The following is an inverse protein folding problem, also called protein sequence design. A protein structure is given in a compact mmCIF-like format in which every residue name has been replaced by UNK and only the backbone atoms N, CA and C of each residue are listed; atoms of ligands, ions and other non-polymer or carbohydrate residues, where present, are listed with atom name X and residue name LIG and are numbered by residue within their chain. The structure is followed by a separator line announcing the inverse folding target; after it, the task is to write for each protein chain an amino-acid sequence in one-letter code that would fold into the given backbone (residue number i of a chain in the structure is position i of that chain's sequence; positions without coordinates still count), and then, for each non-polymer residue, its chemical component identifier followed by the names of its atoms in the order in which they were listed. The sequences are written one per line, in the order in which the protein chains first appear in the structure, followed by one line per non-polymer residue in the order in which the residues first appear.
data_IF_497146514164
#
_entry.id   IF_497146514164
#
_cell.length_a   1.000
_cell.length_b   1.000
_cell.length_c   1.000
_cell.angle_alpha   90.00
_cell.angle_beta   90.00
_cell.angle_gamma   90.00
#
_symmetry.space_group_name_H-M   'P 1'
#
loop_
_entity.id
_entity.type
_entity.pdbx_description
1 polymer ?
#
# COMPACT_ATOMS: atom_id res chain seq x y z
N UNK A 1 -27.79 -22.73 -13.06
CA UNK A 1 -26.87 -21.68 -12.72
C UNK A 1 -26.04 -22.10 -11.59
N UNK A 2 -24.68 -22.26 -11.29
CA UNK A 2 -24.12 -22.88 -9.93
C UNK A 2 -24.08 -21.53 -8.98
N UNK A 3 -24.47 -21.65 -7.88
CA UNK A 3 -24.80 -20.80 -6.56
C UNK A 3 -23.27 -19.99 -6.32
N UNK A 4 -22.80 -19.50 -6.43
CA UNK A 4 -21.22 -19.06 -6.47
C UNK A 4 -21.88 -17.70 -5.30
N UNK A 5 -20.84 -17.16 -4.73
CA UNK A 5 -21.06 -16.32 -4.20
C UNK A 5 -20.55 -14.85 -5.35
N UNK A 6 -21.61 -14.05 -5.36
CA UNK A 6 -21.71 -12.87 -6.16
C UNK A 6 -21.08 -11.69 -5.79
N UNK A 7 -19.77 -11.44 -5.89
CA UNK A 7 -19.59 -10.13 -5.63
C UNK A 7 -19.99 -8.74 -6.41
N UNK A 8 -20.59 -7.94 -5.50
CA UNK A 8 -20.98 -6.44 -6.33
C UNK A 8 -20.19 -5.80 -6.33
N UNK A 9 -19.19 -5.44 -7.33
CA UNK A 9 -17.97 -4.83 -7.22
C UNK A 9 -18.17 -3.28 -7.96
N UNK A 10 -17.33 -2.35 -8.01
CA UNK A 10 -17.27 -1.54 -8.82
C UNK A 10 -15.55 -1.10 -8.77
N UNK A 11 -14.66 -0.75 -9.29
CA UNK A 11 -13.52 0.02 -9.70
C UNK A 11 -12.70 1.30 -10.43
N UNK A 12 -12.12 1.83 -10.07
CA UNK A 12 -12.15 3.25 -10.52
C UNK A 12 -10.34 3.67 -9.99
N UNK A 13 -9.81 4.25 -11.01
CA UNK A 13 -8.37 4.95 -10.93
C UNK A 13 -8.54 6.04 -11.46
N UNK A 14 -7.78 6.92 -11.26
CA UNK A 14 -7.72 8.41 -11.56
C UNK A 14 -6.18 9.29 -11.06
N UNK A 15 -5.92 9.57 -12.17
CA UNK A 15 -4.10 10.42 -12.20
C UNK A 15 -4.00 11.28 -11.29
N UNK A 16 -5.17 11.56 -10.85
CA UNK A 16 -4.59 12.90 -9.40
C UNK A 16 -4.76 14.45 -10.61
N UNK A 17 -4.21 15.32 -10.00
CA UNK A 17 -4.14 16.47 -10.54
C UNK A 17 -3.20 17.13 -9.92
N UNK A 18 -1.52 16.39 -9.70
CA UNK A 18 -0.64 16.97 -9.80
C UNK A 18 0.54 16.04 -10.54
N UNK A 19 0.18 14.77 -10.60
CA UNK A 19 0.37 13.69 -11.55
C UNK A 19 0.81 13.83 -12.85
N UNK A 20 1.85 13.74 -13.17
CA UNK A 20 1.67 13.05 -15.22
C UNK A 20 1.17 12.36 -15.69
N UNK A 21 1.94 11.22 -14.82
CA UNK A 21 1.36 9.24 -15.17
C UNK A 21 0.76 9.06 -13.98
N UNK A 22 -0.19 8.16 -14.74
CA UNK A 22 -0.60 6.96 -13.69
C UNK A 22 -0.07 5.62 -13.27
N UNK A 23 0.45 5.63 -12.34
CA UNK A 23 1.52 4.82 -11.89
C UNK A 23 0.58 3.53 -10.90
N UNK A 24 -0.48 3.49 -10.20
CA UNK A 24 -1.32 3.00 -9.46
C UNK A 24 -2.08 2.06 -11.13
N UNK A 25 -2.10 0.58 -9.90
CA UNK A 25 -2.30 -0.38 -11.21
C UNK A 25 -3.50 -1.20 -10.57
N UNK A 26 -4.80 -2.31 -11.21
CA UNK A 26 -5.73 -2.54 -10.07
C UNK A 26 -5.99 -4.02 -11.11
N UNK A 27 -6.20 -5.42 -10.32
CA UNK A 27 -7.47 -5.91 -11.29
C UNK A 27 -8.10 -6.80 -10.74
N UNK A 28 -8.83 -7.03 -11.24
CA UNK A 28 -10.48 -7.72 -10.67
C UNK A 28 -10.11 -9.31 -11.54
N UNK A 29 -10.20 -10.30 -10.59
CA UNK A 29 -10.20 -11.94 -11.44
C UNK A 29 -11.55 -12.58 -10.71
N UNK A 30 -12.71 -12.70 -11.08
CA UNK A 30 -13.78 -13.05 -10.87
C UNK A 30 -13.24 -14.76 -11.23
N UNK A 31 -13.94 -15.52 -10.13
CA UNK A 31 -14.36 -17.13 -11.00
C UNK A 31 -14.88 -17.65 -12.23
N UNK A 32 -14.38 -18.20 -13.07
CA UNK A 32 -15.24 -18.55 -14.36
C UNK A 32 -15.62 -19.65 -13.92
N UNK A 33 -15.95 -20.29 -12.81
CA UNK A 33 -16.65 -21.68 -12.48
C UNK A 33 -16.91 -21.76 -10.92
N UNK A 34 -17.80 -22.45 -10.75
CA UNK A 34 -18.13 -23.14 -9.16
C UNK A 34 -16.89 -23.56 -8.65
N UNK A 35 -16.22 -24.22 -9.53
CA UNK A 35 -15.04 -25.10 -8.81
C UNK A 35 -14.12 -24.17 -8.96
N UNK A 36 -13.58 -23.32 -9.29
CA UNK A 36 -12.58 -22.41 -9.22
C UNK A 36 -13.08 -21.53 -8.30
N UNK A 37 -14.34 -20.98 -8.03
CA UNK A 37 -14.73 -20.38 -6.47
C UNK A 37 -14.45 -21.38 -5.20
N UNK A 38 -14.59 -22.26 -5.45
CA UNK A 38 -14.46 -23.08 -4.52
C UNK A 38 -12.90 -23.29 -4.27
N UNK A 39 -11.78 -23.54 -4.97
CA UNK A 39 -10.57 -23.43 -4.93
C UNK A 39 -9.42 -22.03 -4.92
N UNK A 40 -10.44 -20.83 -5.75
CA UNK A 40 -9.33 -19.60 -5.49
C UNK A 40 -10.14 -18.26 -5.63
N UNK A 41 -11.50 -18.58 -5.59
CA UNK A 41 -12.57 -17.53 -5.47
C UNK A 41 -12.21 -16.35 -6.70
N UNK A 42 -12.19 -15.55 -5.66
CA UNK A 42 -12.81 -14.01 -6.42
C UNK A 42 -11.32 -13.54 -6.05
N UNK A 43 -10.15 -12.87 -6.52
CA UNK A 43 -9.09 -12.11 -6.15
C UNK A 43 -9.33 -10.40 -6.82
N UNK A 44 -9.11 -9.72 -5.51
CA UNK A 44 -8.80 -7.98 -6.41
C UNK A 44 -7.24 -7.64 -5.51
N UNK A 45 -7.05 -6.48 -6.33
CA UNK A 45 -5.37 -5.92 -6.25
C UNK A 45 -5.78 -4.56 -6.37
N UNK A 46 -4.75 -4.00 -5.58
CA UNK A 46 -4.45 -2.69 -6.39
C UNK A 46 -2.85 -2.72 -5.42
N UNK A 47 -1.95 -1.81 -6.76
CA UNK A 47 -0.60 -1.78 -6.59
C UNK A 47 -0.24 -0.12 -7.18
N UNK A 48 0.09 0.94 -6.29
CA UNK A 48 0.73 1.63 -6.26
C UNK A 48 2.61 1.64 -6.40
N UNK A 49 2.47 2.40 -7.99
CA UNK A 49 3.76 2.17 -8.38
C UNK A 49 4.64 2.98 -7.89
N UNK A 50 5.90 3.00 -7.43
CA UNK A 50 6.98 3.86 -7.25
C UNK A 50 8.46 3.84 -8.02
N UNK A 51 9.09 5.19 -8.28
CA UNK A 51 10.00 5.32 -9.33
C UNK A 51 10.03 6.65 -9.80
N UNK A 52 10.95 6.81 -11.02
CA UNK A 52 11.16 7.81 -11.71
C UNK A 52 11.13 7.47 -12.78
N UNK A 53 9.42 8.34 -13.43
CA UNK A 53 8.93 8.56 -14.53
C UNK A 53 8.22 7.72 -15.21
N UNK A 54 8.49 6.72 -16.15
CA UNK A 54 7.50 5.62 -16.35
C UNK A 54 8.06 3.90 -15.48
N UNK A 55 9.37 3.83 -14.03
CA UNK A 55 9.45 3.06 -13.70
C UNK A 55 8.60 2.27 -12.71
N UNK A 56 7.84 3.44 -12.26
CA UNK A 56 6.61 2.83 -11.25
C UNK A 56 5.62 2.29 -11.75
N UNK A 57 5.46 3.25 -12.83
CA UNK A 57 3.74 2.21 -13.93
C UNK A 57 4.50 0.73 -14.64
N UNK A 58 5.63 0.29 -14.77
CA UNK A 58 5.76 -0.92 -14.80
C UNK A 58 5.88 -1.99 -14.38
N UNK A 59 6.43 -1.25 -12.67
CA UNK A 59 6.74 -2.28 -11.48
C UNK A 59 5.16 -2.50 -11.33
N UNK A 60 3.64 -1.60 -10.51
CA UNK A 60 2.36 -1.94 -10.84
C UNK A 60 1.97 -2.42 -11.84
N UNK A 61 2.16 -2.28 -12.92
CA UNK A 61 1.29 -3.74 -14.17
C UNK A 61 1.91 -4.85 -13.98
N UNK A 62 3.19 -5.35 -13.73
CA UNK A 62 4.07 -6.12 -13.43
C UNK A 62 3.06 -6.92 -12.40
N UNK A 63 2.70 -6.50 -10.80
CA UNK A 63 2.56 -6.98 -10.16
C UNK A 63 0.83 -7.55 -10.20
N UNK A 64 0.11 -6.63 -10.97
CA UNK A 64 -1.41 -6.60 -11.00
C UNK A 64 -1.82 -7.45 -12.17
N UNK A 65 -0.59 -7.84 -13.22
CA UNK A 65 -0.57 -8.93 -13.69
C UNK A 65 0.07 -10.42 -13.72
N UNK A 66 0.99 -10.34 -12.65
CA UNK A 66 1.83 -11.67 -12.40
C UNK A 66 1.08 -12.10 -11.55
N UNK A 67 0.44 -11.31 -10.05
CA UNK A 67 0.14 -11.89 -9.04
C UNK A 67 -0.83 -13.07 -9.11
N UNK A 68 -2.35 -12.33 -9.90
CA UNK A 68 -3.16 -13.46 -9.85
C UNK A 68 -2.61 -14.42 -11.05
N UNK A 69 -1.90 -13.93 -11.71
CA UNK A 69 -1.25 -15.64 -12.86
C UNK A 69 -1.08 -16.32 -12.11
N UNK A 70 0.25 -15.89 -11.34
CA UNK A 70 0.65 -17.03 -10.47
C UNK A 70 0.17 -17.58 -9.37
N UNK A 71 -1.05 -17.46 -9.43
CA UNK A 71 -1.98 -17.28 -7.56
C UNK A 71 -2.50 -18.43 -8.43
N UNK A 72 -3.89 -18.44 -9.28
CA UNK A 72 -4.06 -19.41 -10.22
C UNK A 72 -3.28 -20.84 -10.88
N UNK A 73 -2.03 -20.61 -11.37
CA UNK A 73 -1.18 -21.73 -11.63
C UNK A 73 -0.86 -22.50 -10.64
N UNK A 74 -0.84 -21.79 -9.45
CA UNK A 74 -0.73 -22.34 -8.08
C UNK A 74 -1.73 -23.61 -7.51
N UNK A 75 -2.43 -23.90 -7.84
CA UNK A 75 -4.03 -24.21 -7.89
C UNK A 75 -4.10 -25.70 -7.12
N UNK A 76 -3.21 -26.47 -6.94
CA UNK A 76 -2.49 -27.36 -6.17
C UNK A 76 -2.04 -27.24 -4.86
N UNK A 77 -1.78 -26.04 -4.60
CA UNK A 77 -1.99 -25.73 -3.21
C UNK A 77 -2.87 -24.68 -2.50
N UNK A 78 -2.82 -24.45 -1.45
CA UNK A 78 -3.72 -23.73 -0.57
C UNK A 78 -3.54 -22.39 -0.71
N UNK A 79 -5.10 -21.67 -0.59
CA UNK A 79 -5.06 -20.52 -0.84
C UNK A 79 -4.04 -19.64 -0.84
N UNK A 80 -3.93 -19.67 0.76
CA UNK A 80 -2.75 -18.50 1.11
C UNK A 80 -1.42 -18.70 0.64
N UNK A 81 -1.05 -20.00 0.85
CA UNK A 81 0.36 -20.40 -0.20
C UNK A 81 0.84 -20.20 -1.62
N UNK A 82 -0.34 -20.40 -2.11
CA UNK A 82 -0.43 -20.01 -3.52
C UNK A 82 -0.51 -18.43 -3.50
N UNK A 83 -1.03 -17.56 -2.71
CA UNK A 83 -1.18 -15.78 -2.56
C UNK A 83 0.68 -15.45 -1.75
N UNK A 84 1.16 -16.10 -0.92
CA UNK A 84 2.29 -15.72 -1.09
C UNK A 84 3.22 -16.05 -2.13
N UNK A 85 3.30 -17.09 -2.79
CA UNK A 85 3.97 -17.25 -3.90
C UNK A 85 3.52 -16.02 -4.99
N UNK A 86 2.26 -16.22 -5.54
CA UNK A 86 2.15 -15.28 -6.63
C UNK A 86 3.01 -13.44 -6.24
N UNK A 87 2.73 -13.43 -4.31
CA UNK A 87 3.54 -12.05 -4.74
C UNK A 87 5.23 -12.22 -4.67
N UNK A 88 5.84 -12.84 -3.90
CA UNK A 88 7.04 -13.40 -4.04
C UNK A 88 7.59 -13.51 -5.48
N UNK A 89 7.23 -13.96 -6.59
CA UNK A 89 7.55 -14.48 -7.86
C UNK A 89 7.24 -12.80 -8.41
N UNK A 90 5.83 -12.29 -8.53
CA UNK A 90 5.97 -10.67 -8.85
C UNK A 90 7.33 -9.88 -8.25
N UNK A 91 7.43 -10.04 -6.88
CA UNK A 91 8.48 -9.54 -6.50
C UNK A 91 9.94 -9.93 -7.11
N UNK A 92 10.28 -11.26 -7.53
CA UNK A 92 11.31 -11.40 -7.99
C UNK A 92 11.44 -10.54 -9.87
N UNK A 93 10.20 -10.91 -10.42
CA UNK A 93 10.13 -10.36 -11.54
C UNK A 93 10.78 -8.94 -11.68
N UNK A 94 10.09 -8.10 -11.25
CA UNK A 94 10.02 -6.98 -10.84
C UNK A 94 11.72 -6.48 -10.76
N UNK A 95 12.07 -6.97 -9.67
CA UNK A 95 13.75 -6.66 -9.41
C UNK A 95 14.45 -7.48 -10.47
N UNK A 96 14.19 -8.31 -11.33
CA UNK A 96 14.74 -9.02 -12.21
C UNK A 96 14.92 -7.87 -13.56
N UNK A 97 13.62 -7.19 -13.63
CA UNK A 97 13.72 -6.34 -14.78
C UNK A 97 14.40 -4.74 -14.27
N UNK A 98 14.35 -4.50 -13.37
CA UNK A 98 14.94 -3.52 -12.83
C UNK A 98 16.30 -3.55 -12.90
N UNK A 99 16.69 -4.38 -12.41
CA UNK A 99 18.31 -4.56 -12.47
C UNK A 99 18.69 -4.76 -14.27
N UNK A 100 18.01 -5.10 -15.37
CA UNK A 100 18.67 -5.46 -16.50
C UNK A 100 18.05 -4.22 -17.47
N UNK A 101 17.61 -3.14 -17.15
CA UNK A 101 17.03 -2.24 -17.55
C UNK A 101 16.89 -0.88 -16.86
N UNK A 102 18.52 -0.17 -17.39
CA UNK A 102 18.85 1.02 -16.51
C UNK A 102 17.55 2.31 -16.30
N UNK A 103 16.68 2.41 -17.17
CA UNK A 103 15.45 2.98 -16.74
C UNK A 103 14.48 2.72 -15.93
N UNK A 104 14.40 1.48 -15.54
CA UNK A 104 13.75 0.57 -14.37
C UNK A 104 14.44 0.56 -13.26
N UNK A 105 15.45 1.37 -13.08
CA UNK A 105 16.36 0.70 -11.81
C UNK A 105 16.09 1.45 -10.45
N UNK A 106 15.59 0.29 -10.26
CA UNK A 106 15.01 0.86 -8.59
C UNK A 106 13.75 0.94 -8.58
N UNK A 107 13.00 0.34 -9.50
CA UNK A 107 11.13 0.56 -9.60
C UNK A 107 10.87 -0.50 -8.82
N UNK A 108 9.91 0.02 -8.11
CA UNK A 108 8.99 -0.64 -6.76
C UNK A 108 7.59 0.16 -6.85
N UNK A 109 6.61 -0.60 -6.21
CA UNK A 109 5.39 -0.81 -6.44
C UNK A 109 4.87 -1.35 -4.66
N UNK A 110 4.17 -0.95 -4.24
CA UNK A 110 3.37 -1.26 -3.32
C UNK A 110 2.06 -2.71 -4.09
N UNK A 111 1.55 -3.94 -3.12
CA UNK A 111 0.67 -4.72 -3.42
C UNK A 111 -0.02 -5.13 -2.43
N UNK A 112 -1.57 -5.04 -2.75
CA UNK A 112 -2.15 -5.06 -1.88
C UNK A 112 -3.74 -6.02 -2.39
N UNK A 113 -3.71 -7.18 -2.13
CA UNK A 113 -4.05 -8.20 -2.43
C UNK A 113 -5.19 -8.90 -1.89
N UNK A 114 -7.01 -8.80 -1.79
CA UNK A 114 -7.73 -9.59 -1.29
C UNK A 114 -8.42 -10.87 -1.60
N UNK A 115 -8.37 -11.98 -1.62
CA UNK A 115 -9.13 -13.08 -2.01
C UNK A 115 -10.05 -13.05 -1.19
N UNK A 116 -11.32 -13.92 -1.82
CA UNK A 116 -12.54 -14.23 -0.97
C UNK A 116 -12.57 -15.75 -1.57
N UNK A 117 -12.55 -16.49 -0.78
CA UNK A 117 -12.86 -18.30 -1.30
C UNK A 117 -14.24 -18.58 0.24
N UNK A 118 -14.72 -19.69 -0.09
CA UNK A 118 -15.45 -19.81 0.53
C UNK A 118 -15.47 -19.89 1.91
N UNK A 119 -13.88 -20.36 2.56
CA UNK A 119 -14.08 -19.96 3.83
C UNK A 119 -13.27 -19.01 4.61
N UNK A 120 -13.71 -17.91 3.93
CA UNK A 120 -13.29 -16.20 3.91
C UNK A 120 -12.39 -15.32 3.38
N UNK A 121 -12.10 -14.55 3.85
CA UNK A 121 -11.41 -13.48 2.80
C UNK A 121 -9.75 -13.32 3.61
N UNK A 122 -8.67 -13.97 2.62
CA UNK A 122 -7.27 -13.66 3.01
C UNK A 122 -6.96 -12.24 2.16
N UNK A 123 -5.59 -11.69 2.92
CA UNK A 123 -5.12 -10.22 2.28
C UNK A 123 -3.87 -10.77 2.48
N UNK A 124 -3.20 -10.21 1.47
CA UNK A 124 -1.48 -10.43 0.58
C UNK A 124 -1.39 -9.38 0.84
N UNK A 125 -0.29 -8.72 1.62
CA UNK A 125 0.11 -7.53 1.46
C UNK A 125 1.52 -6.72 1.55
N UNK A 126 1.77 -5.60 1.05
CA UNK A 126 3.16 -5.75 0.50
C UNK A 126 3.29 -3.78 0.46
N UNK A 127 3.59 -3.33 1.49
CA UNK A 127 3.14 -1.36 1.11
C UNK A 127 2.27 -0.82 1.90
N UNK A 128 1.80 0.97 1.47
CA UNK A 128 0.78 1.42 2.65
C UNK A 128 -0.25 1.67 1.89
N UNK A 129 -0.54 0.99 0.70
CA UNK A 129 -1.93 0.82 0.08
C UNK A 129 -2.86 -0.45 0.97
N UNK A 130 -3.87 0.05 0.98
CA UNK A 130 -5.04 -0.58 2.14
C UNK A 130 -6.45 -1.14 1.47
N UNK A 131 -6.12 -2.30 2.76
CA UNK A 131 -7.49 -3.14 2.55
C UNK A 131 -8.48 -3.04 3.28
N UNK A 132 -9.61 -2.91 3.28
CA UNK A 132 -10.69 -2.55 4.90
C UNK A 132 -11.67 -3.53 4.48
N UNK A 133 -12.79 -3.48 5.62
CA UNK A 133 -13.73 -4.41 5.29
C UNK A 133 -14.71 -3.51 6.41
N UNK A 134 -16.21 -2.80 5.88
CA UNK A 134 -17.03 -2.57 6.88
C UNK A 134 -17.90 -3.56 6.96
N UNK A 135 -18.43 -4.02 8.06
CA UNK A 135 -19.53 -4.53 8.79
C UNK A 135 -19.94 -4.11 9.34
N UNK A 136 -21.60 -3.41 9.22
CA UNK A 136 -22.87 -2.42 10.27
C UNK A 136 -21.93 -1.19 9.62
N UNK A 137 -21.51 -0.46 10.89
CA UNK A 137 -21.04 0.88 11.22
C UNK A 137 -19.88 0.65 11.28
N UNK A 138 -18.96 -0.62 11.18
CA UNK A 138 -17.80 -0.76 11.70
C UNK A 138 -16.86 -0.89 10.67
N UNK A 139 -15.59 0.12 10.40
CA UNK A 139 -14.88 -0.31 9.33
C UNK A 139 -13.69 -0.77 10.16
N UNK A 140 -13.18 -1.26 9.56
CA UNK A 140 -11.71 -2.52 10.09
C UNK A 140 -10.68 -2.04 9.24
N UNK A 141 -9.52 -1.69 9.37
CA UNK A 141 -7.99 -1.89 8.64
C UNK A 141 -7.95 -3.59 8.10
N UNK A 142 -7.60 -4.05 7.24
CA UNK A 142 -7.25 -5.14 7.67
C UNK A 142 -5.75 -5.07 7.30
N UNK A 143 -4.79 -4.54 6.82
CA UNK A 143 -3.69 -4.21 6.22
C UNK A 143 -2.87 -3.45 7.41
N UNK A 144 -1.71 -3.67 7.76
CA UNK A 144 -0.21 -2.89 8.34
C UNK A 144 -0.03 -1.82 7.65
N UNK A 145 0.50 -0.70 7.43
CA UNK A 145 1.51 -0.04 6.65
C UNK A 145 2.31 0.10 6.92
N UNK A 146 3.28 -0.80 5.69
CA UNK A 146 4.90 -0.14 6.02
C UNK A 146 5.13 0.91 5.47
N UNK A 147 5.20 1.22 6.57
CA UNK A 147 5.54 3.05 6.45
C UNK A 147 6.53 3.67 8.00
N UNK A 148 7.21 4.62 7.83
CA UNK A 148 8.09 4.90 8.68
C UNK A 148 7.06 5.95 9.74
N UNK A 149 6.03 6.43 9.62
CA UNK A 149 4.93 6.93 10.22
C UNK A 149 4.50 5.41 11.54
N UNK A 150 3.65 4.09 10.50
CA UNK A 150 3.10 3.56 11.04
C UNK A 150 4.21 2.56 12.34
N UNK A 151 5.47 2.29 11.96
CA UNK A 151 6.74 2.03 13.02
C UNK A 151 6.86 3.35 13.96
N UNK A 152 6.79 4.53 13.47
CA UNK A 152 7.42 5.40 14.50
C UNK A 152 5.59 5.12 15.79
N UNK A 153 4.50 5.30 15.46
CA UNK A 153 3.15 5.34 15.96
C UNK A 153 3.09 4.16 17.08
N UNK A 154 3.62 2.77 16.11
CA UNK A 154 3.32 1.62 16.97
C UNK A 154 4.43 1.38 18.35
N UNK A 155 5.60 1.76 17.77
CA UNK A 155 6.57 1.98 19.46
C UNK A 155 6.28 2.62 20.40
N UNK A 156 4.75 3.62 20.32
CA UNK A 156 4.43 3.91 21.57
C UNK A 156 4.46 5.64 21.75
N UNK A 157 5.54 6.35 21.10
CA UNK A 157 5.79 7.71 21.24
C UNK A 157 5.42 8.97 20.57
N UNK A 158 4.42 8.49 19.85
CA UNK A 158 3.89 9.45 18.72
C UNK A 158 2.63 9.70 18.15
N UNK A 159 1.65 10.34 18.45
CA UNK A 159 1.27 10.46 17.21
C UNK A 159 1.05 10.42 16.17
N UNK A 160 0.12 10.47 15.24
CA UNK A 160 0.22 9.86 13.45
C UNK A 160 0.89 10.99 13.47
N UNK A 161 0.21 12.05 13.49
CA UNK A 161 0.51 13.94 12.98
C UNK A 161 2.24 14.14 13.81
N UNK A 162 2.03 13.71 14.67
CA UNK A 162 3.75 13.94 14.70
C UNK A 162 5.12 13.20 14.43
N UNK A 163 4.62 11.91 13.80
CA UNK A 163 5.16 10.70 13.15
C UNK A 163 5.33 11.10 11.77
N UNK A 164 4.23 11.63 11.22
CA UNK A 164 4.07 12.55 9.90
C UNK A 164 5.11 13.45 9.54
N UNK A 165 5.34 14.61 10.70
CA UNK A 165 5.84 15.59 10.88
C UNK A 165 7.69 15.15 11.09
N UNK A 166 7.71 13.96 11.38
CA UNK A 166 9.31 13.92 11.93
C UNK A 166 9.82 13.14 10.84
N UNK A 167 9.00 11.87 10.18
CA UNK A 167 9.65 11.31 9.08
C UNK A 167 8.95 11.76 7.41
N UNK A 168 8.24 12.40 7.46
CA UNK A 168 7.42 12.62 6.35
C UNK A 168 6.57 11.61 6.38
N UNK A 169 5.40 11.67 5.18
CA UNK A 169 3.79 11.23 5.18
C UNK A 169 4.25 9.79 4.61
N UNK A 170 5.00 9.95 3.32
CA UNK A 170 5.13 8.78 1.91
C UNK A 170 6.42 8.14 2.30
N UNK A 171 7.08 7.97 3.56
CA UNK A 171 8.15 7.34 3.08
C UNK A 171 7.74 5.59 3.73
N UNK A 172 7.74 4.73 2.97
CA UNK A 172 7.62 3.24 2.63
C UNK A 172 8.56 2.89 3.30
N UNK A 173 8.68 1.71 4.08
CA UNK A 173 9.78 0.16 4.63
C UNK A 173 9.59 -0.72 3.80
N UNK A 174 8.28 -0.94 3.29
CA UNK A 174 8.37 -2.27 2.20
C UNK A 174 8.10 -2.00 1.07
N UNK A 175 8.52 -2.41 0.11
CA UNK A 175 7.71 -2.42 -1.38
C UNK A 175 8.39 -3.33 -2.27
N UNK A 176 8.03 -3.92 -2.90
CA UNK A 176 8.16 -4.99 -4.08
C UNK A 176 9.06 -4.21 -5.08
N UNK A 177 10.20 -5.02 -5.55
CA UNK A 177 10.97 -4.83 -6.48
C UNK A 177 12.22 -4.37 -6.79
N UNK A 178 12.62 -3.00 -5.25
CA UNK A 178 13.96 -2.73 -5.18
C UNK A 178 14.81 -3.85 -4.84
N UNK A 179 14.10 -4.84 -3.62
CA UNK A 179 15.35 -5.90 -3.15
C UNK A 179 14.77 -7.36 -3.50
N UNK A 180 15.78 -8.66 -4.10
CA UNK A 180 15.65 -9.71 -4.72
C UNK A 180 14.27 -10.70 -3.96
N UNK A 181 14.48 -10.01 -2.45
CA UNK A 181 13.38 -10.46 -1.36
C UNK A 181 12.77 -9.96 -0.93
N UNK A 182 11.29 -9.82 -0.76
CA UNK A 182 10.31 -9.28 -0.02
C UNK A 182 9.59 -9.98 1.21
N UNK A 183 9.38 -9.66 2.03
CA UNK A 183 8.50 -10.11 3.33
C UNK A 183 7.23 -9.41 3.04
N UNK A 184 5.89 -10.63 2.91
CA UNK A 184 5.10 -10.68 2.49
C UNK A 184 3.74 -11.02 3.69
N UNK A 185 3.21 -10.11 4.29
CA UNK A 185 2.02 -10.42 5.33
C UNK A 185 0.64 -11.09 4.32
N UNK A 186 0.68 -11.97 4.98
CA UNK A 186 -0.39 -12.96 4.65
C UNK A 186 -1.76 -13.36 5.87
N UNK A 187 -2.72 -12.67 5.67
CA UNK A 187 -3.69 -12.29 7.18
C UNK A 187 -4.93 -12.94 6.43
N UNK A 188 -5.56 -13.23 7.92
CA UNK A 188 -7.18 -14.46 7.28
C UNK A 188 -6.91 -15.54 7.58
N UNK A 189 -7.86 -16.36 7.55
CA UNK A 189 -8.90 -16.06 6.76
C UNK A 189 -9.77 -15.11 7.73
N UNK A 190 -10.25 -13.95 7.28
CA UNK A 190 -11.51 -13.30 7.73
C UNK A 190 -12.97 -13.96 7.35
N UNK A 191 -14.01 -13.67 9.01
CA UNK A 191 -15.35 -13.85 8.07
C UNK A 191 -15.88 -13.35 7.16
N UNK A 192 -16.79 -13.86 6.47
CA UNK A 192 -17.20 -13.15 5.51
C UNK A 192 -19.00 -13.18 6.11
N UNK A 193 -19.45 -11.86 6.16
CA UNK A 193 -21.10 -11.96 6.15
C UNK A 193 -21.55 -10.99 5.36
N UNK A 194 -22.74 -11.33 4.87
CA UNK A 194 -23.79 -10.47 3.92
C UNK A 194 -23.47 -9.88 4.48
N UNK A 195 -23.65 -8.30 3.30
CA UNK A 195 -24.04 -7.61 2.96
C UNK A 195 -22.50 -6.79 3.42
N UNK A 196 -21.15 -7.37 3.85
CA UNK A 196 -20.15 -6.66 4.25
C UNK A 196 -19.43 -6.23 2.96
N UNK A 197 -18.59 -4.91 3.13
CA UNK A 197 -18.35 -3.65 1.86
C UNK A 197 -16.63 -4.02 2.08
N UNK A 198 -16.18 -4.44 1.11
CA UNK A 198 -14.59 -4.45 0.88
C UNK A 198 -14.16 -3.42 0.07
N UNK A 199 -12.83 -2.45 0.34
CA UNK A 199 -12.25 -1.56 -0.36
C UNK A 199 -10.77 -1.97 -0.37
N UNK A 200 -10.33 -1.86 -1.80
CA UNK A 200 -8.97 -1.46 -1.79
C UNK A 200 -8.72 -0.57 -2.09
N UNK A 201 -7.47 0.49 -1.88
CA UNK A 201 -6.88 1.21 -2.47
C UNK A 201 -5.37 1.81 -2.34
N UNK A 202 -5.25 2.70 -3.43
CA UNK A 202 -3.92 3.56 -2.48
C UNK A 202 -4.14 4.75 -1.95
N UNK A 203 -2.75 5.13 -1.33
CA UNK A 203 -2.37 5.96 -0.22
C UNK A 203 -3.41 7.18 -0.78
N UNK A 204 -3.10 7.67 -2.45
CA UNK A 204 -3.77 8.74 -2.83
C UNK A 204 -5.09 9.12 -2.35
N UNK A 205 -6.07 7.86 -1.70
CA UNK A 205 -6.75 7.88 -1.26
C UNK A 205 -6.93 8.19 0.15
N UNK A 206 -6.54 7.06 0.80
CA UNK A 206 -6.43 7.57 2.37
C UNK A 206 -5.37 8.79 3.00
N UNK A 207 -4.39 9.04 1.90
CA UNK A 207 -3.94 10.38 2.56
C UNK A 207 -4.89 11.61 2.20
N UNK A 208 -5.76 11.43 1.24
CA UNK A 208 -7.14 12.61 1.34
C UNK A 208 -8.28 12.55 2.28
N UNK A 209 -9.02 11.06 2.40
CA UNK A 209 -10.12 11.28 2.67
C UNK A 209 -9.88 10.06 4.40
N UNK A 210 -10.83 10.92 5.52
CA UNK A 210 -10.47 10.75 6.59
C UNK A 210 -11.28 8.99 6.60
N UNK A 211 -10.42 7.93 7.72
CA UNK A 211 -11.42 6.89 7.31
C UNK A 211 -12.55 6.41 8.25
N UNK A 212 -13.18 7.59 8.87
CA UNK A 212 -14.54 7.87 8.90
C UNK A 212 -15.32 8.17 8.06
N UNK A 213 -14.87 9.03 6.91
CA UNK A 213 -15.63 9.49 5.98
C UNK A 213 -15.59 8.24 4.57
N UNK A 214 -14.59 7.49 4.66
CA UNK A 214 -14.27 5.85 3.90
C UNK A 214 -15.97 5.11 4.16
N UNK A 215 -15.68 5.22 5.62
CA UNK A 215 -16.65 3.84 6.08
C UNK A 215 -18.20 4.63 5.51
N UNK A 216 -18.32 5.78 5.64
CA UNK A 216 -19.83 6.57 5.65
C UNK A 216 -20.03 6.35 4.37
N UNK A 217 -19.26 6.14 3.05
CA UNK A 217 -19.46 6.35 1.84
C UNK A 217 -19.66 5.00 1.23
N UNK A 218 -19.35 3.96 1.91
CA UNK A 218 -19.11 2.63 2.00
C UNK A 218 -20.48 1.84 2.58
N UNK A 219 -21.30 2.42 3.38
CA UNK A 219 -22.21 2.27 4.36
C UNK A 219 -23.41 2.65 3.50
N UNK A 220 -23.54 3.76 3.15
CA UNK A 220 -24.87 4.11 2.40
C UNK A 220 -24.51 4.93 1.10
N UNK A 221 -23.81 3.82 0.53
CA UNK A 221 -24.00 4.11 -1.20
C UNK A 221 -23.65 2.98 -1.60
N UNK A 222 -24.50 2.21 -2.70
CA UNK A 222 -23.94 1.31 -3.95
C UNK A 222 -22.54 1.46 -3.77
N UNK A 223 -21.79 -0.05 -4.16
CA UNK A 223 -20.39 0.12 -4.94
C UNK A 223 -19.79 1.12 -5.99
N UNK A 224 -20.52 1.11 -6.91
CA UNK A 224 -20.43 2.51 -8.00
C UNK A 224 -20.41 3.79 -7.49
N UNK A 225 -21.66 4.09 -6.72
CA UNK A 225 -21.39 5.77 -6.45
C UNK A 225 -20.34 5.76 -5.39
N UNK A 226 -20.08 4.71 -4.68
CA UNK A 226 -19.05 4.56 -3.42
C UNK A 226 -18.01 5.28 -3.98
N UNK A 227 -17.12 4.24 -4.95
CA UNK A 227 -16.12 4.07 -6.04
C UNK A 227 -16.07 5.81 -6.21
N UNK A 228 -16.79 6.40 -7.34
CA UNK A 228 -17.05 7.57 -7.54
C UNK A 228 -17.27 8.95 -6.71
N UNK A 229 -17.67 8.94 -5.65
CA UNK A 229 -17.55 9.47 -4.06
C UNK A 229 -16.26 9.46 -3.51
N UNK A 230 -15.80 8.15 -3.14
CA UNK A 230 -14.09 8.37 -2.82
C UNK A 230 -13.09 8.86 -3.63
N UNK A 231 -13.08 8.47 -5.07
CA UNK A 231 -12.05 9.35 -6.20
C UNK A 231 -12.94 10.62 -6.13
N UNK A 232 -13.91 11.29 -6.26
CA UNK A 232 -14.01 12.47 -6.55
C UNK A 232 -14.19 13.57 -5.43
N UNK A 233 -14.36 12.85 -3.62
CA UNK A 233 -13.68 13.49 -2.67
C UNK A 233 -12.34 13.83 -2.85
N UNK A 234 -11.71 12.86 -3.43
CA UNK A 234 -10.02 13.14 -3.21
C UNK A 234 -9.64 14.30 -4.34
N UNK A 235 -10.60 14.59 -5.64
CA UNK A 235 -10.02 15.61 -6.43
C UNK A 235 -10.54 16.50 -5.77
N UNK A 236 -11.61 16.92 -5.23
CA UNK A 236 -12.31 18.34 -4.56
C UNK A 236 -11.28 18.47 -3.27
N UNK A 237 -10.61 17.02 -2.71
CA UNK A 237 -9.72 17.94 -1.75
C UNK A 237 -8.23 17.73 -2.59
N UNK A 238 -8.18 18.18 -4.00
CA UNK A 238 -6.84 18.77 -4.29
C UNK A 238 -5.62 17.48 -5.37
N UNK A 239 -6.25 15.80 -5.05
CA UNK A 239 -5.72 14.98 -5.61
C UNK A 239 -3.74 14.90 -5.73
N UNK A 240 -3.08 15.35 -4.70
CA UNK A 240 -1.87 15.01 -5.32
C UNK A 240 -1.15 13.87 -5.49
N UNK A 241 -1.67 13.41 -5.71
CA UNK A 241 -0.97 11.91 -5.94
C UNK A 241 -2.38 11.05 -6.91
N UNK A 242 -1.88 9.72 -7.72
CA UNK A 242 -2.89 8.43 -8.06
C UNK A 242 -3.89 8.31 -7.28
N UNK A 243 -4.85 8.18 -7.65
CA UNK A 243 -5.82 7.57 -6.87
C UNK A 243 -6.90 6.49 -7.09
N UNK A 244 -6.53 5.09 -6.65
CA UNK A 244 -7.11 3.65 -6.97
C UNK A 244 -7.67 3.17 -5.92
N UNK A 245 -9.02 2.51 -6.51
CA UNK A 245 -10.42 1.87 -5.63
C UNK A 245 -10.79 1.36 -6.10
N UNK A 246 -10.58 -0.44 -5.23
CA UNK A 246 -11.98 -0.87 -5.65
C UNK A 246 -12.87 -1.48 -4.34
N UNK A 247 -14.18 -0.98 -4.61
CA UNK A 247 -15.01 -1.21 -3.98
C UNK A 247 -15.74 -2.44 -4.17
N UNK A 248 -15.91 -3.49 -3.04
CA UNK A 248 -16.86 -5.10 -3.39
C UNK A 248 -17.81 -5.53 -2.45
N UNK A 249 -18.55 -5.92 -2.49
CA UNK A 249 -20.18 -5.84 -2.01
C UNK A 249 -20.51 -7.27 -1.78
N UNK A 250 -20.29 -8.45 -0.55
CA UNK A 250 -20.86 -9.69 -0.56
C UNK A 250 -22.21 -9.73 -0.98
N UNK A 251 -22.95 -10.30 -1.89
CA UNK A 251 -24.15 -9.91 -2.32
C UNK A 251 -25.25 -11.49 -1.73
N UNK A 252 -24.76 -12.46 -1.53
CA UNK A 252 -25.37 -13.72 -1.29
C UNK A 252 -25.28 -14.74 -0.37
N UNK A 253 -26.75 -14.96 -0.09
CA UNK A 253 -26.93 -16.19 1.26
C UNK A 253 -25.48 -17.02 1.81
N UNK A 254 -25.06 -17.15 1.14
CA UNK A 254 -23.89 -18.63 0.90
C UNK A 254 -22.51 -17.96 1.04
N UNK A 255 -22.33 -16.64 1.56
CA UNK A 255 -21.25 -16.15 1.38
C UNK A 255 -20.92 -15.91 3.53
N UNK A 256 -22.31 -16.34 4.03
CA UNK A 256 -21.91 -16.82 5.64
C UNK A 256 -21.19 -18.04 6.04
N UNK A 257 -19.64 -18.29 5.71
CA UNK A 257 -18.85 -19.11 6.08
C UNK A 257 -18.23 -18.23 7.54
N UNK A 258 -19.34 -18.76 8.68
CA UNK A 258 -18.69 -18.65 9.86
C UNK A 258 -16.85 -19.21 10.01
N UNK A 259 -16.05 -18.42 10.02
CA UNK A 259 -14.73 -18.80 10.58
C UNK A 259 -14.61 -19.81 11.80
N UNK A 260 -15.40 -19.67 12.49
CA UNK A 260 -15.27 -19.55 14.13
C UNK A 260 -15.80 -21.58 14.06
N UNK A 261 -14.05 -21.60 14.33
CA UNK A 261 -14.24 -22.99 14.50
C UNK A 261 -13.48 -23.91 13.32
N UNK A 262 -13.43 -23.10 12.20
CA UNK A 262 -12.73 -23.90 11.06
C UNK A 262 -11.26 -24.02 11.57
N UNK A 263 -10.45 -25.14 11.00
CA UNK A 263 -9.34 -25.11 11.65
C UNK A 263 -8.51 -24.01 10.35
N UNK A 264 -7.39 -23.54 11.12
CA UNK A 264 -6.67 -22.42 10.43
C UNK A 264 -6.27 -23.04 8.94
N UNK A 265 -6.02 -22.49 8.60
CA UNK A 265 -5.32 -23.67 6.65
C UNK A 265 -3.73 -23.10 7.08
N UNK A 266 -3.62 -24.56 7.37
CA UNK A 266 -1.92 -24.84 7.61
C UNK A 266 -0.94 -24.05 6.03
N UNK A 267 -0.44 -23.48 6.03
CA UNK A 267 1.13 -23.83 5.08
C UNK A 267 1.31 -25.26 4.75
N UNK A 268 1.47 -25.78 3.70
CA UNK A 268 2.16 -26.73 3.58
C UNK A 268 3.12 -26.89 4.15
N UNK A 269 2.81 -28.36 4.34
CA UNK A 269 4.27 -28.58 5.18
C UNK A 269 5.68 -28.84 5.11
N UNK A 270 6.13 -28.35 3.94
CA UNK A 270 7.64 -27.81 2.93
C UNK A 270 7.52 -26.51 3.14
N UNK A 271 6.37 -25.53 2.95
CA UNK A 271 6.61 -23.96 3.12
C UNK A 271 7.44 -23.60 4.26
N UNK A 272 8.51 -24.00 4.58
CA UNK A 272 9.69 -23.33 5.48
C UNK A 272 10.35 -21.94 4.91
N UNK A 273 9.73 -21.19 5.57
CA UNK A 273 9.77 -19.89 4.94
C UNK A 273 11.24 -19.71 5.23
N UNK A 274 12.41 -19.43 4.29
CA UNK A 274 13.22 -19.15 4.60
C UNK A 274 13.69 -17.83 5.33
N UNK A 275 14.08 -18.81 6.70
CA UNK A 275 14.59 -17.73 7.91
C UNK A 275 15.52 -17.21 7.11
N UNK A 276 15.97 -16.27 7.19
CA UNK A 276 17.12 -15.14 6.77
C UNK A 276 17.84 -15.81 7.96
N UNK A 277 18.54 -17.46 8.29
CA UNK A 277 19.54 -17.01 9.20
C UNK A 277 20.43 -15.48 9.33
N UNK A 278 19.97 -15.26 10.30
CA UNK A 278 20.67 -14.06 10.42
C UNK A 278 22.18 -14.44 10.48
N UNK A 279 22.36 -13.95 9.17
CA UNK A 279 23.69 -14.36 8.79
C UNK A 279 24.93 -13.41 10.15
N UNK A 280 25.74 -14.30 10.97
CA UNK A 280 26.63 -13.83 11.53
C UNK A 280 27.09 -12.61 11.80
N UNK A 281 27.12 -11.54 11.70
CA UNK A 281 27.80 -9.93 11.15
C UNK A 281 29.40 -10.03 11.24
N UNK A 282 29.64 -10.88 10.24
CA UNK A 282 31.12 -11.68 9.87
C UNK A 282 32.02 -10.44 9.74
N UNK A 283 31.23 -9.61 8.64
CA UNK A 283 32.31 -8.36 8.72
C UNK A 283 32.53 -7.23 9.66
N UNK A 284 31.47 -7.13 10.36
CA UNK A 284 31.73 -6.43 11.32
C UNK A 284 32.27 -6.79 13.09
N UNK A 285 32.34 -8.36 13.05
CA UNK A 285 33.15 -9.46 13.74
C UNK A 285 34.50 -9.27 13.00
N UNK A 286 35.13 -9.05 12.17
CA UNK A 286 36.51 -9.38 11.54
C UNK A 286 36.73 -8.06 11.13
N UNK A 287 36.17 -7.17 11.24
CA UNK A 287 37.03 -5.71 11.77
C UNK A 287 36.79 -5.30 13.45
N UNK A 288 35.60 -6.01 14.40
CA UNK A 288 35.87 -5.75 15.35
C UNK A 288 37.39 -6.54 16.45
N UNK A 289 37.70 -7.98 15.63
CA UNK A 289 38.76 -8.51 15.84
C UNK A 289 40.31 -7.82 15.09
N UNK A 290 40.35 -7.36 13.99
CA UNK A 290 41.21 -7.00 13.42
C UNK A 290 41.72 -5.08 14.23
N UNK A 291 40.33 -4.82 14.76
CA UNK A 291 40.73 -3.30 15.27
C UNK A 291 41.44 -3.93 16.89
N UNK A 292 40.85 -4.87 17.48
CA UNK A 292 41.38 -5.30 18.82
C UNK A 292 42.91 -5.55 18.63
N UNK A 293 43.30 -6.74 17.58
CA UNK A 293 44.52 -6.91 17.37
C UNK A 293 45.41 -5.85 17.31
N UNK A 294 45.13 -4.91 16.61
CA UNK A 294 46.01 -2.99 16.35
C UNK A 294 45.82 -2.79 17.89
N UNK A 295 44.69 -2.65 18.69
CA UNK A 295 44.99 -2.15 19.78
C UNK A 295 45.60 -2.77 20.56
N UNK A 296 46.21 -4.21 20.78
CA UNK A 296 46.92 -4.53 21.50
C UNK A 296 48.53 -4.71 20.62
N UNK A 297 48.50 -5.14 19.39
CA UNK A 297 50.15 -4.49 19.22
C UNK A 297 50.40 -3.05 19.50
N UNK A 298 49.58 -1.82 18.78
CA UNK A 298 50.22 -0.36 19.44
C UNK A 298 49.95 -0.56 20.79
N UNK A 299 49.43 -1.19 22.34
CA UNK A 299 49.90 -0.58 23.36
C UNK A 299 50.72 -0.53 24.34
N UNK A 300 51.03 0.62 24.62
CA UNK A 300 52.06 0.71 25.29
C UNK A 300 52.90 -0.06 26.38
N UNK A 301 52.28 -1.36 25.89
CA UNK A 301 52.55 -2.01 27.51
C UNK A 301 53.12 -3.37 26.47
N UNK A 302 53.20 -3.14 25.28
CA UNK A 302 53.09 -4.43 24.05
C UNK A 302 54.93 -3.93 23.92
N UNK A 303 55.73 -5.46 23.47
CA UNK A 303 56.56 -5.44 23.29
C UNK A 303 56.80 -5.08 21.66
N UNK A 304 55.91 -5.23 20.99
CA UNK A 304 55.53 -4.76 19.44
C UNK A 304 55.74 -3.28 19.67
N UNK A 305 55.03 -2.14 19.99
CA UNK A 305 55.42 -0.88 20.25
C UNK A 305 56.38 -0.17 20.46
N UNK A 306 57.37 -1.25 21.59
CA UNK A 306 58.70 -0.71 22.06
C UNK A 306 59.67 -1.02 20.67
N UNK A 307 59.55 -1.95 19.79
CA UNK A 307 60.93 -2.40 18.81
C UNK A 307 60.25 -1.18 17.58
N UNK A 308 59.40 -0.52 17.41
CA UNK A 308 58.79 0.47 16.42
C UNK A 308 59.84 1.97 17.05
N UNK A 309 61.04 1.62 17.63
CA UNK A 309 61.92 2.99 18.05
C UNK A 309 61.29 4.25 18.14
N UNK A 310 62.02 5.36 17.58
CA UNK A 310 61.73 6.81 17.88
C UNK A 310 59.99 7.27 17.85
N UNK A 311 58.97 6.58 17.80
CA UNK A 311 58.06 7.14 17.78
C UNK A 311 57.67 7.42 19.15
N UNK A 312 57.08 8.70 19.08
CA UNK A 312 56.50 9.03 20.96
C UNK A 312 55.54 8.04 21.50
N UNK A 313 55.59 7.96 22.28
CA UNK A 313 54.64 6.90 23.40
C UNK A 313 53.03 7.17 23.40
N UNK A 314 52.99 8.97 23.30
CA UNK A 314 51.93 9.16 22.84
C UNK A 314 51.01 9.21 21.75
N UNK A 315 51.45 8.76 20.34
CA UNK A 315 51.13 8.82 19.04
C UNK A 315 50.62 6.91 19.31
N UNK A 316 51.58 6.14 19.87
CA UNK A 316 50.87 4.91 20.08
C UNK A 316 49.52 4.64 21.26
N UNK A 317 49.72 5.15 22.39
CA UNK A 317 48.48 5.79 22.86
C UNK A 317 47.34 6.09 22.18
N UNK A 318 47.54 6.84 21.68
CA UNK A 318 46.64 7.16 21.07
C UNK A 318 45.47 6.44 19.58
N UNK A 319 46.42 6.12 19.05
CA UNK A 319 46.09 4.98 18.08
C UNK A 319 45.67 3.92 18.81
N UNK A 320 46.18 3.38 19.51
CA UNK A 320 45.40 2.50 20.03
C UNK A 320 44.23 2.79 21.33
N UNK A 321 44.12 3.77 21.37
CA UNK A 321 42.77 4.14 22.11
C UNK A 321 41.48 4.43 21.07
N UNK A 322 41.99 4.73 19.55
CA UNK A 322 40.99 4.67 18.74
C UNK A 322 41.05 3.40 17.96
N UNK A 323 41.77 2.39 17.92
CA UNK A 323 41.77 1.04 17.82
C UNK A 323 40.28 0.48 18.62
N UNK A 324 40.85 0.61 19.68
CA UNK A 324 39.33 0.47 20.80
C UNK A 324 38.07 0.78 20.88
N UNK A 325 38.46 2.07 20.47
CA UNK A 325 36.74 2.59 20.50
C UNK A 325 36.09 2.11 18.46
N UNK A 326 36.69 2.35 17.56
CA UNK A 326 36.04 0.89 16.38
C UNK A 326 35.70 0.01 16.56
N UNK A 327 36.72 -0.82 17.18
CA UNK A 327 36.33 -2.17 18.05
C UNK A 327 34.68 -2.00 19.04
N UNK A 328 34.73 -1.27 19.94
CA UNK A 328 33.81 -0.94 20.54
C UNK A 328 32.36 -0.33 19.39
N UNK A 329 32.63 0.27 18.57
CA UNK A 329 31.60 0.95 17.91
C UNK A 329 31.00 -0.30 17.03
N UNK A 330 32.11 -1.59 16.35
CA UNK A 330 31.48 -2.66 15.72
C UNK A 330 31.18 -3.44 16.57
N UNK A 331 31.12 -3.62 17.80
CA UNK A 331 30.70 -5.09 18.14
C UNK A 331 29.22 -3.95 19.02
N UNK A 332 28.81 -2.91 19.17
CA UNK A 332 27.76 -2.22 19.32
C UNK A 332 26.87 -2.20 17.76
N UNK A 333 27.23 -2.08 17.02
CA UNK A 333 26.39 -2.19 15.43
C UNK A 333 26.16 -3.92 15.46
N UNK A 334 27.36 -4.46 15.38
CA UNK A 334 27.08 -5.94 15.33
C UNK A 334 25.83 -6.47 16.16
N UNK A 335 25.87 -6.16 17.48
CA UNK A 335 25.18 -6.47 18.43
C UNK A 335 23.74 -5.67 18.14
N UNK A 336 23.41 -4.46 17.76
CA UNK A 336 22.36 -3.65 17.16
C UNK A 336 21.81 -4.67 16.73
N UNK A 337 22.47 -4.61 14.81
CA UNK A 337 21.91 -5.49 14.12
C UNK A 337 21.56 -6.97 14.52
N UNK A 338 22.05 -7.30 15.11
CA UNK A 338 21.66 -9.14 15.71
C UNK A 338 20.49 -9.26 16.85
N UNK A 339 20.25 -7.88 17.83
CA UNK A 339 19.14 -8.12 18.77
C UNK A 339 18.28 -6.78 18.50
N UNK A 340 18.22 -5.95 17.35
CA UNK A 340 16.95 -5.70 17.33
C UNK A 340 16.36 -6.46 16.05
N UNK A 341 14.98 -6.88 16.50
CA UNK A 341 14.32 -8.30 15.64
C UNK A 341 14.06 -7.30 14.31
N UNK A 342 14.88 -7.87 13.26
CA UNK A 342 14.13 -7.38 11.67
C UNK A 342 12.78 -7.70 11.95
N UNK A 343 12.28 -6.74 12.12
CA UNK A 343 10.41 -6.23 12.36
C UNK A 343 9.72 -7.48 12.89
N UNK A 344 9.11 -7.99 13.63
CA UNK A 344 7.86 -9.04 13.90
C UNK A 344 8.10 -9.52 13.03
N UNK A 345 8.77 -10.39 12.39
CA UNK A 345 8.88 -11.34 11.59
C UNK A 345 7.88 -12.97 11.77
N UNK A 346 6.23 -12.60 12.04
CA UNK A 346 6.02 -13.50 12.52
C UNK A 346 5.85 -14.89 11.75
N UNK A 347 7.00 -15.73 11.64
CA UNK A 347 7.11 -17.06 11.39
C UNK A 347 5.88 -17.87 11.15
N UNK A 348 5.68 -17.73 9.70
CA UNK A 348 4.74 -18.40 9.35
C UNK A 348 4.85 -20.53 9.24
N UNK A 349 6.04 -20.32 9.95
CA UNK A 349 6.41 -21.80 10.16
C UNK A 349 5.06 -22.63 11.43
N UNK A 350 5.13 -23.75 10.64
CA UNK A 350 4.37 -24.64 11.71
C UNK A 350 3.35 -24.12 12.56
N UNK A 351 2.12 -24.45 12.01
CA UNK A 351 0.71 -24.44 12.77
C UNK A 351 0.28 -23.37 13.09
N UNK A 352 1.21 -22.50 12.85
CA UNK A 352 0.79 -21.19 13.08
C UNK A 352 -0.47 -20.43 12.26
N UNK A 353 -1.30 -19.75 12.83
CA UNK A 353 -2.24 -18.69 12.18
C UNK A 353 -1.77 -17.96 11.51
N UNK A 354 -2.08 -17.52 10.41
CA UNK A 354 -1.81 -16.44 9.80
C UNK A 354 -2.71 -15.16 10.22
N UNK A 355 -1.48 -14.05 10.18
CA UNK A 355 -1.97 -12.71 11.20
C UNK A 355 -3.84 -12.38 10.77
N UNK A 356 -4.08 -11.79 11.98
CA UNK A 356 -5.44 -11.94 12.17
C UNK A 356 -5.83 -10.27 11.74
N UNK A 357 -5.13 -9.28 11.47
CA UNK A 357 -6.54 -7.95 11.33
C UNK A 357 -7.21 -8.42 11.93
N UNK A 358 -8.32 -7.09 12.50
CA UNK A 358 -7.87 -5.77 11.92
C UNK A 358 -6.90 -4.70 12.89
N UNK A 359 -6.03 -4.12 12.42
CA UNK A 359 -5.19 -3.39 12.95
C UNK A 359 -5.52 -2.35 13.30
N UNK A 360 -6.92 -1.58 12.84
CA UNK A 360 -7.37 -0.69 13.20
C UNK A 360 -9.14 -0.75 12.97
N UNK A 361 -9.31 0.06 13.75
CA UNK A 361 -11.33 -0.42 13.47
C UNK A 361 -11.87 1.08 14.14
N UNK A 362 -12.83 1.42 13.14
CA UNK A 362 -12.63 3.22 12.81
C UNK A 362 -15.19 2.76 13.33
N UNK A 363 -15.36 3.64 13.57
CA UNK A 363 -16.87 4.02 13.71
C UNK A 363 -17.20 4.84 12.88
N UNK A 364 -17.73 4.00 11.85
CA UNK A 364 -18.60 5.26 10.78
C UNK A 364 -20.02 4.91 10.84
N UNK A 365 -20.44 5.04 12.09
CA UNK A 365 -21.87 6.06 12.46
C UNK A 365 -22.21 6.89 11.90
N UNK A 366 -23.04 7.23 11.04
CA UNK A 366 -23.69 8.61 10.18
C UNK A 366 -23.83 9.56 11.41
N UNK A 367 -22.93 10.85 11.53
CA UNK A 367 -23.26 11.90 12.27
C UNK A 367 -23.13 13.53 11.00
N UNK A 368 -24.29 14.37 11.95
CA UNK A 368 -23.76 15.94 11.28
C UNK A 368 -22.81 15.94 10.70
N UNK A 369 -21.69 16.03 11.93
CA UNK A 369 -20.58 17.05 11.89
C UNK A 369 -19.57 16.11 10.46
N UNK A 370 -19.84 14.55 10.34
CA UNK A 370 -19.18 13.71 9.52
C UNK A 370 -19.43 14.70 7.80
N UNK A 371 -20.82 14.59 7.66
CA UNK A 371 -21.05 14.78 6.44
C UNK A 371 -21.37 16.57 5.98
N UNK A 372 -20.96 16.99 7.13
CA UNK A 372 -20.54 18.78 6.91
C UNK A 372 -19.52 18.63 6.74
N UNK A 373 -18.57 17.85 6.92
CA UNK A 373 -17.16 18.00 6.62
C UNK A 373 -16.92 17.47 5.20
N UNK A 374 -17.99 16.70 4.52
CA UNK A 374 -17.64 16.16 3.47
C UNK A 374 -18.43 17.46 2.75
N UNK A 375 -19.10 17.77 2.76
CA UNK A 375 -20.37 19.07 2.16
C UNK A 375 -19.33 20.66 1.91
N UNK A 376 -18.75 20.83 3.25
CA UNK A 376 -17.98 22.15 3.38
C UNK A 376 -16.70 22.00 2.25
N UNK A 377 -15.63 20.64 2.46
CA UNK A 377 -15.11 20.28 1.14
C UNK A 377 -15.29 20.43 -0.26
N UNK A 378 -16.80 20.22 -0.74
CA UNK A 378 -17.02 20.27 -1.74
C UNK A 378 -17.43 22.27 -2.28
N UNK A 379 -18.03 22.73 -1.72
CA UNK A 379 -18.44 23.87 -1.27
C UNK A 379 -16.83 24.99 -1.36
N UNK A 380 -16.06 24.29 -0.70
CA UNK A 380 -14.29 25.12 -0.93
C UNK A 380 -14.05 24.74 -2.28
N UNK A 381 -14.57 23.94 -3.33
CA UNK A 381 -13.97 23.65 -4.28
C UNK A 381 -15.16 24.35 -5.29
N UNK A 382 -16.08 24.88 -5.35
CA UNK A 382 -17.14 25.14 -6.20
C UNK A 382 -16.68 26.41 -6.67
N UNK A 383 -15.53 27.52 -6.46
CA UNK A 383 -14.87 28.49 -7.05
C UNK A 383 -14.16 28.34 -8.55
N UNK A 384 -13.70 26.99 -8.16
CA UNK A 384 -13.04 26.43 -9.80
C UNK A 384 -13.78 26.45 -10.70
N UNK A 385 -15.27 26.38 -10.28
CA UNK A 385 -15.96 25.82 -11.52
C UNK A 385 -16.77 26.96 -12.16
N UNK A 386 -17.22 27.08 -13.68
CA UNK A 386 -17.88 27.25 -14.46
C UNK A 386 -19.32 27.71 -13.44
N UNK A 387 -19.84 28.73 -14.37
CA UNK A 387 -21.09 29.02 -13.39
C UNK A 387 -22.41 28.07 -12.95
N UNK A 388 -22.29 27.47 -14.50
CA UNK A 388 -23.83 25.95 -14.25
C UNK A 388 -23.21 25.19 -13.61
N UNK A 389 -22.08 24.72 -13.25
CA UNK A 389 -21.44 23.49 -12.72
C UNK A 389 -21.63 24.25 -11.33
N UNK A 390 -21.06 25.36 -10.87
CA UNK A 390 -21.16 25.83 -9.64
C UNK A 390 -22.49 25.79 -8.67
N UNK A 391 -23.02 26.32 -9.61
CA UNK A 391 -24.80 26.46 -9.25
C UNK A 391 -25.49 25.20 -8.67
N UNK A 392 -24.88 23.59 -9.47
CA UNK A 392 -25.52 22.51 -9.41
C UNK A 392 -25.04 22.01 -8.31
N UNK A 393 -23.48 22.42 -8.22
CA UNK A 393 -22.81 21.89 -6.89
C UNK A 393 -22.97 22.19 -5.51
N UNK A 394 -23.20 23.55 -5.38
CA UNK A 394 -23.93 24.78 -4.66
C UNK A 394 -25.44 24.43 -4.08
N UNK A 395 -26.15 24.10 -4.67
CA UNK A 395 -27.40 23.67 -5.08
C UNK A 395 -27.68 21.76 -4.06
N UNK A 396 -26.69 21.00 -4.58
CA UNK A 396 -26.40 19.65 -3.88
C UNK A 396 -26.42 19.37 -2.74
N UNK A 397 -25.15 20.44 -2.05
CA UNK A 397 -24.25 20.98 -0.86
C UNK A 397 -25.99 21.40 0.02
N UNK A 398 -26.50 22.47 -0.37
CA UNK A 398 -27.54 23.08 -0.11
C UNK A 398 -28.45 22.03 0.83
N UNK A 399 -29.10 21.09 -0.37
CA UNK A 399 -29.82 20.20 -0.09
C UNK A 399 -29.04 18.92 1.30
N UNK A 400 -28.08 18.40 1.13
CA UNK A 400 -27.69 18.18 1.98
C UNK A 400 -27.63 18.29 3.26
N UNK A 401 -27.31 20.09 3.55
CA UNK A 401 -27.53 20.63 4.59
C UNK A 401 -29.04 20.91 5.04
N UNK A 402 -29.75 20.96 4.27
CA UNK A 402 -31.36 20.13 4.69
C UNK A 402 -31.26 19.20 5.67
N UNK A 403 -30.97 18.21 4.81
CA UNK A 403 -30.66 16.46 5.27
C UNK A 403 -30.56 16.92 6.59
N UNK A 404 -28.93 17.11 6.55
CA UNK A 404 -28.60 17.28 7.69
C UNK A 404 -29.54 17.61 8.92
N UNK A 405 -29.98 18.61 9.02
CA UNK A 405 -31.01 19.75 9.87
C UNK A 405 -31.62 18.67 10.36
N UNK A 406 -32.43 17.57 9.81
CA UNK A 406 -33.45 16.84 9.16
C UNK A 406 -33.06 15.29 10.07
N UNK A 407 -31.88 15.32 10.17
CA UNK A 407 -30.94 14.05 10.73
C UNK A 407 -31.30 12.62 9.70
N UNK A 408 -31.44 12.87 8.45
CA UNK A 408 -32.06 12.16 7.10
C UNK A 408 -30.06 11.68 7.00
N UNK A 409 -29.68 11.25 8.00
CA UNK A 409 -28.22 11.11 7.35
C UNK A 409 -27.96 10.67 5.89
N UNK A 410 -28.86 9.50 5.17
CA UNK A 410 -28.36 8.71 4.79
C UNK A 410 -28.30 9.74 3.07
N UNK A 411 -29.92 10.61 3.07
CA UNK A 411 -30.23 11.30 1.82
C UNK A 411 -29.10 12.36 1.87
N UNK A 412 -28.45 12.76 3.85
CA UNK A 412 -27.52 13.97 3.19
C UNK A 412 -25.86 13.48 2.32
N UNK A 413 -25.69 12.21 2.81
CA UNK A 413 -24.21 11.51 2.07
C UNK A 413 -24.80 11.52 0.56
N UNK A 414 -25.93 11.14 0.01
CA UNK A 414 -26.45 11.10 -1.21
C UNK A 414 -26.33 12.35 -2.09
N UNK A 415 -26.71 13.53 -1.71
CA UNK A 415 -26.82 14.63 -1.91
C UNK A 415 -25.29 14.72 -1.95
N UNK A 416 -24.59 14.83 -0.85
CA UNK A 416 -23.26 15.62 -0.86
C UNK A 416 -22.26 14.63 -1.89
N UNK A 417 -22.57 13.06 -2.26
CA UNK A 417 -21.65 12.28 -3.69
C UNK A 417 -22.37 13.15 -4.36
N UNK A 418 -23.76 13.38 -4.67
CA UNK A 418 -24.62 14.40 -6.05
C UNK A 418 -23.25 15.57 -6.03
N UNK A 419 -22.81 16.56 -4.92
CA UNK A 419 -22.05 17.73 -4.47
C UNK A 419 -20.79 17.15 -5.83
N UNK A 420 -20.06 16.27 -5.04
CA UNK A 420 -18.59 15.75 -5.44
C UNK A 420 -18.85 15.42 -7.20
N UNK A 421 -20.07 14.44 -7.05
CA UNK A 421 -19.90 13.87 -8.81
C UNK A 421 -19.98 15.37 -10.06
N UNK A 422 -20.54 16.31 -9.51
CA UNK A 422 -20.68 17.42 -10.30
C UNK A 422 -19.13 17.90 -10.74
N UNK A 423 -18.33 18.03 -9.82
CA UNK A 423 -16.80 18.51 -9.57
C UNK A 423 -16.03 17.59 -10.82
N UNK A 424 -16.43 16.30 -9.92
CA UNK A 424 -15.47 15.42 -11.20
C UNK A 424 -15.53 15.20 -12.33
N UNK A 425 -17.25 15.42 -13.01
CA UNK A 425 -17.52 15.52 -13.89
C UNK A 425 -16.55 16.72 -15.15
N UNK A 426 -16.95 17.94 -13.79
CA UNK A 426 -15.52 18.93 -14.78
C UNK A 426 -14.58 19.21 -14.90
N UNK A 427 -13.82 18.05 -14.05
CA UNK A 427 -12.37 18.04 -13.84
C UNK A 427 -12.12 16.91 -15.23
N UNK A 428 -12.84 16.04 -16.18
CA UNK A 428 -12.76 15.21 -16.47
C UNK A 428 -13.01 15.44 -18.22
N UNK A 429 -14.14 16.51 -18.61
CA UNK A 429 -14.23 17.30 -19.41
C UNK A 429 -13.44 18.29 -19.78
N UNK A 430 -13.10 19.10 -18.77
CA UNK A 430 -11.72 19.95 -18.68
C UNK A 430 -10.07 19.08 -19.41
N UNK A 431 -10.11 17.87 -18.45
CA UNK A 431 -9.18 16.58 -19.74
C UNK A 431 -9.11 16.45 -20.90
N UNK A 432 -10.39 16.25 -21.07
CA UNK A 432 -10.91 15.44 -22.38
C UNK A 432 -10.61 16.87 -23.45
N UNK A 433 -11.03 18.39 -22.75
CA UNK A 433 -10.85 19.16 -23.92
C UNK A 433 -9.66 19.56 -24.15
N UNK A 434 -8.96 19.37 -23.11
CA UNK A 434 -7.36 19.83 -23.48
C UNK A 434 -6.82 18.44 -24.56
N UNK A 435 -6.86 17.71 -24.63
CA UNK A 435 -6.79 16.70 -25.26
C UNK A 435 -7.40 16.67 -26.88
N UNK A 436 -8.68 17.39 -27.08
CA UNK A 436 -9.14 17.41 -28.13
C UNK A 436 -8.20 18.77 -29.15
N UNK A 437 -7.61 19.52 -28.63
CA UNK A 437 -6.57 20.51 -28.88
C UNK A 437 -5.19 19.59 -29.18
N UNK A 438 -5.16 19.70 -30.39
CA UNK A 438 -4.63 18.96 -31.40
C UNK A 438 -3.49 19.95 -31.92
N UNK A 439 -2.06 19.55 -31.91
CA UNK A 439 -0.82 20.73 -32.13
C UNK A 439 -1.34 21.01 -33.49
N UNK A 440 -1.22 22.06 -34.07
CA UNK A 440 -1.26 22.90 -35.21
C UNK A 440 -0.51 22.55 -35.80
N UNK A 441 -0.46 21.50 -37.44
CA UNK A 441 -0.05 21.19 -37.69
C UNK A 441 1.95 21.39 -38.44
N UNK A 442 2.31 21.20 -37.82
CA UNK A 442 3.95 21.92 -38.83
C UNK A 442 3.64 22.36 -39.71
N UNK A 443 4.25 23.53 -39.87
CA UNK A 443 4.41 24.28 -41.17
C UNK A 443 5.08 23.16 -42.41
N UNK A 444 4.68 23.24 -43.82
CA UNK A 444 5.54 22.22 -44.63
C UNK A 444 6.83 22.97 -44.51
N UNK A 445 7.55 21.98 -44.53
CA UNK A 445 9.27 22.23 -44.93
C UNK A 445 9.89 22.78 -46.00
N UNK A 446 10.13 24.05 -46.10
CA UNK A 446 10.73 24.82 -47.12
C UNK A 446 11.67 23.69 -48.01
N UNK A 447 11.33 23.05 -49.08
CA UNK A 447 12.48 22.51 -49.95
C UNK A 447 13.30 23.75 -49.96
N UNK A 448 14.48 23.27 -49.14
CA UNK A 448 16.22 24.42 -49.74
C UNK A 448 16.43 23.50 -50.93
N UNK A 449 16.73 24.06 -52.20
CA UNK A 449 17.01 23.95 -53.50
C UNK A 449 18.33 23.63 -53.38
N UNK A 450 18.88 22.95 -52.95
CA UNK A 450 20.77 22.87 -53.70
C UNK A 450 20.75 23.20 -55.00
N UNK A 451 21.26 23.93 -55.78
CA UNK A 451 22.20 24.11 -56.54
C UNK A 451 22.97 25.72 -56.48
N UNK A 452 24.46 25.28 -56.22
CA UNK A 452 25.07 25.89 -56.21
C UNK A 452 26.44 25.18 -55.81
#
# INVERSE_FOLDING_TARGET
VGSGTTLVYCEQTDIGRRRANNQDSLAVVPPVSPQQYQSRGWLLLVADGMGAHVAGERASKIAAEQVPLIYEKNAQRSPPLALLRGLEQANTEINLRGRRQPEYLGMGTTCTTLVLVPRGVLVGHVGDSRAYRLRGTTLDQLTRDHSAVWELESQGGLTREQAERTVGKNVITRSMGPHARVEVDVEGPHSVEQGDVYLLCSDGLSGQVADEEIGLFLKELPPRDACAALVGLTLVRGAPDNVTVIVAKAGAEEVSASVHGAPAWALDEDYQPRSQKQQLPWKQLAIAAGSLLIALLLSPWGDFARSLGDLPRTICSVASAAALLVMVAMVVMAFVGFALPAGDGRSLASGRRLGQGPYRTYNCTPRAALVEGIVASAESAADGLAPPECDRMLAAATRARKFIAAGSFHEATVAAAEAIAVYSRSVEEARSGDTLRAPPPSPPGGHHDERG
#
